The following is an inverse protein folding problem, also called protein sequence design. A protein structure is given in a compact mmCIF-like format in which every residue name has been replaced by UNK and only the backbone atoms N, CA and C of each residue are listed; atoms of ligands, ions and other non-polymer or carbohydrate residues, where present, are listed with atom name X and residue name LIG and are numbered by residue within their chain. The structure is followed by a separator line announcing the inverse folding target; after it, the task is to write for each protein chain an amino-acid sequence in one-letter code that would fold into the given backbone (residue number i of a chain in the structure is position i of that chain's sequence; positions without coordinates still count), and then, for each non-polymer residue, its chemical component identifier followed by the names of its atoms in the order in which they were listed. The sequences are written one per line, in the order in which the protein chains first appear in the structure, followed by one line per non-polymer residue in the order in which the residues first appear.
data_IF_581272391466
#
_entry.id   IF_581272391466
#
_cell.length_a   1.000
_cell.length_b   1.000
_cell.length_c   1.000
_cell.angle_alpha   90.00
_cell.angle_beta   90.00
_cell.angle_gamma   90.00
#
_symmetry.space_group_name_H-M   'P 1'
#
loop_
_entity.id
_entity.type
_entity.pdbx_description
1 polymer ?
#
# COMPACT_ATOMS: atom_id res chain seq x y z
N UNK A 1 19.37 34.99 28.03
CA UNK A 1 19.71 33.60 28.27
C UNK A 1 21.25 33.54 28.34
N UNK A 2 21.56 32.17 29.17
CA UNK A 2 22.61 31.82 29.30
C UNK A 2 22.98 30.99 28.33
N UNK A 3 24.03 31.26 27.58
CA UNK A 3 24.56 30.88 25.95
C UNK A 3 24.47 29.26 26.26
N UNK A 4 24.61 28.33 27.08
CA UNK A 4 24.02 27.03 27.64
C UNK A 4 22.88 26.64 27.71
N UNK A 5 21.91 27.31 28.36
CA UNK A 5 20.58 27.12 27.79
C UNK A 5 20.17 26.96 26.45
N UNK A 6 20.98 28.10 25.73
CA UNK A 6 20.68 28.29 24.19
C UNK A 6 20.88 26.74 23.59
N UNK A 7 22.56 26.19 23.78
CA UNK A 7 22.37 25.18 23.05
C UNK A 7 21.63 24.16 23.72
N UNK A 8 21.32 24.01 24.79
CA UNK A 8 19.91 22.91 25.18
C UNK A 8 19.25 23.20 24.71
N UNK A 9 18.83 23.85 24.66
CA UNK A 9 17.43 24.33 23.95
C UNK A 9 17.76 24.06 22.35
N UNK A 10 18.48 24.50 21.54
CA UNK A 10 18.84 24.25 20.09
C UNK A 10 19.02 22.66 20.05
N UNK A 11 19.30 21.63 20.88
CA UNK A 11 19.81 20.28 20.76
C UNK A 11 18.52 19.50 20.66
N UNK A 12 17.28 19.81 21.89
CA UNK A 12 16.41 19.30 21.90
C UNK A 12 15.33 19.07 20.48
N UNK A 13 15.34 21.33 20.42
CA UNK A 13 14.42 21.28 18.96
C UNK A 13 14.74 20.55 17.64
N UNK A 14 16.39 20.76 17.59
CA UNK A 14 16.50 19.59 16.35
C UNK A 14 15.93 17.95 16.38
N UNK A 15 16.19 17.53 17.51
CA UNK A 15 15.84 16.26 18.40
C UNK A 15 14.16 16.15 17.41
N UNK A 16 13.35 16.56 17.97
CA UNK A 16 12.01 16.98 17.70
C UNK A 16 11.83 17.09 16.43
N UNK A 17 12.61 17.96 15.57
CA UNK A 17 12.20 18.49 14.32
C UNK A 17 12.87 17.13 13.64
N UNK A 18 13.85 16.38 14.02
CA UNK A 18 13.56 15.32 13.14
C UNK A 18 12.81 14.09 13.38
N UNK A 19 12.49 14.29 14.24
CA UNK A 19 10.84 12.95 14.43
C UNK A 19 9.96 13.40 14.25
N UNK A 20 9.49 14.75 13.74
CA UNK A 20 8.29 14.98 13.39
C UNK A 20 8.56 15.13 11.85
N UNK A 21 9.61 15.43 11.20
CA UNK A 21 9.94 14.35 9.69
C UNK A 21 9.61 13.65 9.43
N UNK A 22 10.54 12.61 10.57
CA UNK A 22 10.06 11.66 10.18
C UNK A 22 8.83 10.86 10.28
N UNK A 23 8.18 11.19 11.02
CA UNK A 23 6.45 11.01 11.00
C UNK A 23 5.57 11.60 9.89
N UNK A 24 6.15 12.81 9.26
CA UNK A 24 5.69 13.42 8.24
C UNK A 24 5.84 12.60 6.87
N UNK A 25 6.80 12.18 6.89
CA UNK A 25 7.50 11.12 5.72
C UNK A 25 6.77 9.75 5.63
N UNK A 26 7.27 8.99 6.75
CA UNK A 26 6.84 8.28 6.81
C UNK A 26 4.72 7.41 6.85
N UNK A 27 4.85 8.38 7.20
CA UNK A 27 3.03 8.20 7.31
C UNK A 27 2.27 8.55 6.73
N UNK A 28 2.80 9.08 5.24
CA UNK A 28 1.99 9.03 4.45
C UNK A 28 2.04 7.81 3.49
N UNK A 29 0.32 7.90 3.35
CA UNK A 29 -0.12 6.50 2.61
C UNK A 29 0.58 6.13 1.26
N UNK A 30 1.38 4.85 1.43
CA UNK A 30 2.22 4.84 -0.27
C UNK A 30 0.68 4.42 -0.96
N UNK A 31 0.71 5.46 -2.04
CA UNK A 31 -0.17 5.13 -3.31
C UNK A 31 0.12 4.11 -4.37
N UNK A 32 -0.72 3.76 -4.91
CA UNK A 32 -0.48 2.72 -6.12
C UNK A 32 -0.95 3.30 -7.09
N UNK A 33 -0.05 3.67 -8.51
CA UNK A 33 -0.91 3.82 -9.60
C UNK A 33 -0.95 2.91 -10.96
N UNK A 34 -1.63 2.17 -11.58
CA UNK A 34 -1.59 1.41 -12.54
C UNK A 34 -1.77 2.25 -13.43
N UNK A 35 -0.69 2.55 -14.69
CA UNK A 35 -0.25 2.79 -15.82
C UNK A 35 -1.04 1.88 -16.98
N UNK A 36 -2.39 1.99 -17.52
CA UNK A 36 -2.98 1.23 -18.77
C UNK A 36 -2.24 1.32 -19.87
N UNK A 37 -0.84 2.41 -20.48
CA UNK A 37 -0.62 2.84 -21.29
C UNK A 37 0.86 2.12 -21.52
N UNK A 38 1.54 1.92 -20.41
CA UNK A 38 2.54 1.45 -20.14
C UNK A 38 2.89 0.54 -19.63
N UNK A 39 1.58 -0.33 -19.43
CA UNK A 39 1.40 -1.18 -19.01
C UNK A 39 2.48 -1.79 -17.95
N UNK A 40 2.50 -0.59 -16.51
CA UNK A 40 3.03 -1.20 -15.13
C UNK A 40 2.86 -0.35 -14.27
N UNK A 41 3.04 -0.97 -12.96
CA UNK A 41 2.31 -0.54 -11.60
C UNK A 41 3.88 0.35 -11.11
N UNK A 42 3.73 1.32 -10.30
CA UNK A 42 4.05 2.29 -9.79
C UNK A 42 3.60 2.81 -8.55
N UNK A 43 4.93 2.75 -7.85
CA UNK A 43 4.77 3.13 -6.27
C UNK A 43 5.07 4.81 -5.96
N UNK A 44 4.17 5.66 -5.52
CA UNK A 44 4.46 6.57 -5.11
C UNK A 44 4.22 7.21 -4.01
N UNK A 45 5.55 7.62 -3.08
CA UNK A 45 5.17 8.09 -2.24
C UNK A 45 6.12 9.37 -1.58
N UNK A 46 7.48 9.52 -2.42
CA UNK A 46 7.18 10.85 -2.78
C UNK A 46 8.03 10.92 -4.31
N UNK A 47 8.98 10.08 -4.93
CA UNK A 47 8.67 9.88 -6.48
C UNK A 47 8.09 8.69 -6.83
N UNK A 48 7.60 8.55 -7.82
CA UNK A 48 7.21 7.32 -8.59
C UNK A 48 8.22 6.64 -9.20
N UNK A 49 8.12 4.89 -8.17
CA UNK A 49 9.44 4.25 -8.22
C UNK A 49 8.75 3.13 -9.20
N UNK A 50 8.90 2.20 -10.57
CA UNK A 50 8.45 1.49 -11.37
C UNK A 50 8.36 0.35 -10.11
N UNK A 51 7.14 -0.73 -10.03
CA UNK A 51 7.20 -1.85 -8.98
C UNK A 51 7.43 -2.99 -9.91
N UNK A 52 6.53 -2.81 -10.73
CA UNK A 52 6.60 -4.17 -11.54
C UNK A 52 5.75 -4.25 -13.20
N UNK A 53 6.01 -4.60 -14.26
CA UNK A 53 4.87 -4.59 -15.19
C UNK A 53 3.54 -5.45 -15.40
N UNK A 54 2.45 -5.72 -15.35
CA UNK A 54 1.08 -6.02 -15.86
C UNK A 54 1.43 -7.65 -15.88
N UNK A 55 2.23 -8.28 -16.70
CA UNK A 55 2.28 -9.50 -16.95
C UNK A 55 2.96 -10.19 -16.04
N UNK A 56 3.83 -9.90 -15.61
CA UNK A 56 4.86 -10.14 -13.77
C UNK A 56 3.68 -10.29 -12.80
N UNK A 57 2.65 -9.62 -12.67
CA UNK A 57 1.58 -9.16 -11.67
C UNK A 57 1.05 -10.60 -11.15
N UNK A 58 0.61 -10.85 -9.68
CA UNK A 58 0.15 -12.19 -9.19
C UNK A 58 -0.79 -10.83 -7.87
N UNK A 59 -2.08 -11.22 -8.26
CA UNK A 59 -2.67 -11.47 -6.65
C UNK A 59 -3.15 -12.87 -5.92
N UNK A 60 -3.25 -12.13 -4.12
CA UNK A 60 -2.93 -12.86 -3.55
C UNK A 60 -3.80 -12.42 -2.46
N UNK A 61 -4.92 -13.33 -1.74
CA UNK A 61 -5.14 -13.27 -0.51
C UNK A 61 -4.41 -14.03 0.79
N UNK A 62 -4.30 -12.79 1.32
CA UNK A 62 -2.70 -13.28 2.66
C UNK A 62 -4.33 -13.16 4.35
N UNK A 63 -4.19 -14.88 4.79
CA UNK A 63 -4.74 -14.74 5.64
C UNK A 63 -3.90 -15.10 6.62
N UNK A 64 -4.47 -13.78 7.87
CA UNK A 64 -3.42 -14.10 9.33
C UNK A 64 -4.93 -14.35 10.27
N UNK A 65 -4.38 -14.99 11.13
CA UNK A 65 -5.46 -15.58 11.79
C UNK A 65 -6.56 -15.15 12.74
N UNK A 66 -6.66 -13.80 12.10
CA UNK A 66 -7.90 -12.92 12.79
C UNK A 66 -8.34 -11.87 11.71
N UNK A 67 -8.15 -12.10 10.36
CA UNK A 67 -8.71 -11.86 8.93
C UNK A 67 -7.34 -11.21 8.04
N UNK A 68 -8.04 -11.12 6.85
CA UNK A 68 -7.15 -11.69 5.54
C UNK A 68 -7.29 -9.78 5.10
N UNK A 69 -6.17 -9.59 4.22
CA UNK A 69 -5.80 -8.87 2.87
C UNK A 69 -5.75 -9.23 1.33
N UNK A 70 -5.84 -8.13 0.71
CA UNK A 70 -5.31 -8.50 -0.50
C UNK A 70 -3.70 -7.95 -1.28
N UNK A 71 -2.89 -9.11 -1.27
CA UNK A 71 -1.81 -8.25 -1.62
C UNK A 71 -1.64 -8.82 -3.00
N UNK A 72 -0.42 -7.98 -3.91
CA UNK A 72 -0.07 -8.38 -5.37
C UNK A 72 1.06 -7.85 -5.16
N UNK A 73 1.97 -9.03 -5.97
CA UNK A 73 3.44 -9.50 -5.78
C UNK A 73 3.68 -9.92 -7.02
N UNK A 74 5.17 -9.96 -7.08
CA UNK A 74 5.92 -10.18 -8.51
C UNK A 74 5.60 -11.99 -9.07
N UNK A 75 5.37 -12.51 -9.48
CA UNK A 75 4.84 -13.85 -9.95
C UNK A 75 6.19 -15.09 -9.09
N UNK A 76 7.73 -14.37 -9.95
CA UNK A 76 8.61 -15.04 -9.46
C UNK A 76 9.02 -15.09 -8.55
N UNK A 77 8.72 -14.14 -7.50
CA UNK A 77 9.31 -13.91 -6.18
C UNK A 77 8.44 -13.43 -5.34
N UNK A 78 7.25 -13.83 -5.11
CA UNK A 78 6.02 -13.27 -4.71
C UNK A 78 5.88 -13.16 -3.70
N UNK A 79 7.23 -14.29 -2.66
CA UNK A 79 7.15 -14.20 -0.83
C UNK A 79 7.60 -13.22 -0.58
N UNK A 80 8.97 -12.66 -1.72
CA UNK A 80 9.86 -11.61 -1.10
C UNK A 80 9.20 -9.80 -1.45
N UNK A 81 8.32 -10.14 -2.29
CA UNK A 81 8.09 -8.97 -2.87
C UNK A 81 6.62 -8.90 -3.47
N UNK A 82 5.72 -8.81 -2.13
CA UNK A 82 4.23 -8.92 -1.37
C UNK A 82 3.87 -7.43 -1.63
N UNK A 83 3.15 -6.77 -1.82
CA UNK A 83 2.79 -5.25 -1.30
C UNK A 83 1.04 -5.78 -0.86
N UNK A 84 0.92 -4.87 -0.25
CA UNK A 84 -0.73 -4.95 -0.01
C UNK A 84 -1.23 -3.65 -0.20
N UNK A 85 -2.45 -4.09 -0.76
CA UNK A 85 -3.30 -2.93 -1.71
C UNK A 85 -4.42 -3.18 -1.49
N UNK A 86 -4.96 -3.74 0.12
CA UNK A 86 -6.13 -3.54 0.87
C UNK A 86 -6.06 -3.00 2.25
N UNK A 87 -7.03 -2.31 2.61
CA UNK A 87 -7.23 -2.49 4.19
C UNK A 87 -7.32 -3.94 4.43
N UNK A 88 -7.34 -3.79 6.05
CA UNK A 88 -7.73 -5.37 6.56
C UNK A 88 -9.10 -5.85 7.18
N UNK A 89 -9.62 -6.91 6.40
CA UNK A 89 -10.63 -7.40 6.38
C UNK A 89 -10.96 -8.54 7.73
N UNK A 90 -12.21 -8.47 8.63
CA UNK A 90 -12.52 -9.08 9.24
C UNK A 90 -13.57 -10.18 8.90
N UNK A 91 -13.84 -11.35 9.54
CA UNK A 91 -15.34 -12.07 9.32
C UNK A 91 -16.10 -11.23 9.81
N UNK A 92 -16.65 -9.80 10.03
CA UNK A 92 -17.41 -9.24 10.61
C UNK A 92 -18.55 -8.71 9.10
N UNK A 93 -19.87 -8.64 9.69
CA UNK A 93 -20.81 -8.17 8.71
C UNK A 93 -20.62 -6.65 8.12
N UNK A 94 -19.89 -5.92 8.61
CA UNK A 94 -19.43 -4.21 8.78
C UNK A 94 -18.47 -4.52 7.94
N UNK A 95 -17.34 -5.33 7.97
CA UNK A 95 -15.93 -6.11 7.31
C UNK A 95 -16.29 -6.45 6.09
N UNK A 96 -17.15 -6.99 6.00
CA UNK A 96 -17.92 -7.67 4.77
C UNK A 96 -18.09 -6.76 3.79
N UNK A 97 -19.06 -5.76 4.32
CA UNK A 97 -19.77 -4.78 3.21
C UNK A 97 -18.40 -3.74 2.76
N UNK A 98 -17.46 -3.46 3.52
CA UNK A 98 -16.35 -2.91 2.91
C UNK A 98 -15.20 -3.83 2.11
N UNK A 99 -15.75 -5.14 2.78
CA UNK A 99 -14.87 -5.92 0.96
C UNK A 99 -15.36 -5.67 -0.08
N UNK A 100 -16.61 -6.12 -0.16
CA UNK A 100 -17.63 -6.07 -1.35
C UNK A 100 -17.34 -4.84 -2.00
N UNK A 101 -17.55 -3.41 -1.33
CA UNK A 101 -17.01 -2.20 -2.12
C UNK A 101 -15.99 -1.90 -2.99
N UNK A 102 -14.48 -2.63 -1.55
CA UNK A 102 -12.75 -2.39 -2.15
C UNK A 102 -13.25 -3.36 -3.33
N UNK A 103 -13.86 -4.50 -3.48
CA UNK A 103 -13.34 -5.22 -4.49
C UNK A 103 -14.18 -5.26 -5.96
N UNK A 104 -15.46 -4.51 -5.77
CA UNK A 104 -16.30 -3.41 -6.84
C UNK A 104 -15.83 -2.44 -7.27
N UNK A 105 -15.24 -1.41 -6.62
CA UNK A 105 -14.92 -0.55 -7.20
C UNK A 105 -13.34 -0.16 -7.49
N UNK A 106 -12.41 -0.69 -6.67
CA UNK A 106 -11.20 -0.87 -6.77
C UNK A 106 -10.61 -2.36 -7.35
N UNK A 107 -10.85 -3.28 -6.87
CA UNK A 107 -10.04 -4.68 -7.63
C UNK A 107 -10.44 -4.92 -9.02
N UNK A 108 -11.25 -5.14 -9.26
CA UNK A 108 -12.27 -5.29 -10.51
C UNK A 108 -11.60 -4.80 -11.41
N UNK A 109 -11.89 -2.97 -11.56
CA UNK A 109 -10.84 -2.28 -12.10
C UNK A 109 -9.62 -2.33 -12.88
N UNK A 110 -8.94 -2.49 -10.99
CA UNK A 110 -7.93 -3.13 -12.00
C UNK A 110 -7.18 -4.35 -11.96
N UNK A 111 -7.90 -5.33 -11.94
CA UNK A 111 -7.86 -6.52 -12.51
C UNK A 111 -8.03 -6.73 -14.21
N UNK A 112 -9.16 -6.16 -14.29
CA UNK A 112 -9.53 -5.81 -15.73
C UNK A 112 -8.69 -4.69 -16.58
N UNK A 113 -8.15 -3.49 -15.81
CA UNK A 113 -7.16 -3.30 -16.42
C UNK A 113 -5.70 -3.81 -16.67
N UNK A 114 -5.28 -4.70 -15.76
CA UNK A 114 -4.02 -5.60 -15.98
C UNK A 114 -4.22 -6.78 -17.11
N UNK A 115 -5.76 -7.13 -17.54
CA UNK A 115 -6.29 -8.71 -18.84
C UNK A 115 -6.42 -9.68 -17.78
N UNK A 116 -6.45 -9.35 -16.32
CA UNK A 116 -6.93 -10.67 -15.68
C UNK A 116 -8.30 -11.10 -16.03
N UNK A 117 -8.92 -11.85 -16.42
CA UNK A 117 -10.18 -12.39 -16.06
C UNK A 117 -10.95 -12.20 -15.08
N UNK A 118 -11.95 -11.65 -14.66
CA UNK A 118 -12.71 -11.22 -13.59
C UNK A 118 -13.95 -12.29 -13.51
N UNK A 119 -13.56 -13.26 -13.09
CA UNK A 119 -14.97 -14.18 -12.79
C UNK A 119 -15.63 -14.01 -11.55
N UNK A 120 -16.95 -12.93 -12.16
CA UNK A 120 -17.90 -12.48 -11.30
C UNK A 120 -18.72 -13.30 -10.84
N UNK A 121 -18.53 -14.85 -10.86
CA UNK A 121 -19.15 -15.72 -10.08
C UNK A 121 -18.75 -16.92 -9.24
N UNK A 122 -17.66 -16.76 -8.28
CA UNK A 122 -17.68 -17.56 -7.06
C UNK A 122 -18.22 -16.87 -5.85
N UNK A 123 -19.20 -16.36 -5.61
CA UNK A 123 -19.68 -16.38 -4.08
C UNK A 123 -20.96 -16.47 -3.72
#
# INVERSE_FOLDING_TARGET
MSGDQFKITMGLWIVYMIYFLFDLFFRIPVKYIFNKSEKCIYRKLLLSRKLMSFDEMTYFVNDERCGYYYSIGKKRNQFVKNYRISNYFSGSKASGRREDEYIKEILYPVLIAVGFPVNEGER
#
